data_IF_061665980437
#
_entry.id   IF_061665980437
#
_cell.length_a   1.000
_cell.length_b   1.000
_cell.length_c   1.000
_cell.angle_alpha   90.00
_cell.angle_beta   90.00
_cell.angle_gamma   90.00
#
_symmetry.space_group_name_H-M   'P 1'
#
loop_
_entity.id
_entity.type
_entity.pdbx_description
1 polymer ?
#
# COMPACT_ATOMS: atom_id res chain seq x y z
N UNK A 1 17.34 -36.36 43.59
CA UNK A 1 17.32 -37.64 42.92
C UNK A 1 16.81 -37.47 41.76
N UNK A 2 18.06 -37.23 40.76
CA UNK A 2 16.73 -37.59 39.31
C UNK A 2 17.43 -38.71 38.58
N UNK A 3 15.92 -39.11 38.20
CA UNK A 3 16.18 -40.01 37.91
C UNK A 3 16.24 -40.07 36.21
N UNK A 4 17.07 -40.31 35.13
CA UNK A 4 17.33 -40.42 33.86
C UNK A 4 16.96 -41.53 33.02
N UNK A 5 15.99 -41.42 32.47
CA UNK A 5 15.41 -42.74 31.84
C UNK A 5 16.15 -42.44 30.09
N UNK A 6 17.11 -43.12 29.83
CA UNK A 6 17.89 -42.88 28.62
C UNK A 6 16.67 -43.96 27.35
N UNK A 7 16.32 -43.70 26.52
CA UNK A 7 15.78 -44.62 25.68
C UNK A 7 16.73 -44.47 24.27
N UNK A 8 17.21 -45.78 24.09
CA UNK A 8 18.37 -46.23 22.77
C UNK A 8 17.18 -46.08 21.55
N UNK A 9 16.92 -45.63 20.49
CA UNK A 9 16.09 -45.47 19.56
C UNK A 9 17.17 -45.89 18.33
N UNK A 10 17.54 -47.16 18.00
CA UNK A 10 18.55 -48.12 16.54
C UNK A 10 18.02 -47.34 15.53
N UNK A 11 18.14 -46.79 14.41
CA UNK A 11 17.68 -46.74 12.85
C UNK A 11 18.34 -47.94 12.35
N UNK A 12 17.52 -48.95 11.94
CA UNK A 12 17.31 -50.17 11.52
C UNK A 12 18.43 -50.01 10.01
N UNK A 13 18.50 -49.19 9.15
CA UNK A 13 19.39 -48.43 7.60
C UNK A 13 20.73 -48.41 7.95
N UNK A 14 21.24 -47.05 9.25
CA UNK A 14 22.23 -47.02 9.15
C UNK A 14 23.64 -47.39 10.61
N UNK A 15 22.71 -48.19 11.36
CA UNK A 15 23.53 -48.37 12.56
C UNK A 15 23.45 -47.56 13.50
N UNK A 16 23.34 -46.05 13.33
CA UNK A 16 23.95 -45.18 14.09
C UNK A 16 22.74 -45.17 15.37
N UNK A 17 23.05 -44.77 16.14
CA UNK A 17 22.65 -44.77 17.85
C UNK A 17 22.18 -43.25 18.06
N UNK A 18 21.16 -43.14 17.64
CA UNK A 18 20.35 -41.02 18.13
C UNK A 18 20.36 -40.92 19.36
N UNK A 19 21.11 -40.62 20.49
CA UNK A 19 20.59 -40.33 22.05
C UNK A 19 19.71 -39.08 21.85
N UNK A 20 18.50 -39.35 21.93
CA UNK A 20 17.65 -38.26 22.18
C UNK A 20 17.28 -37.97 23.41
N UNK A 21 17.98 -36.91 23.80
CA UNK A 21 18.11 -36.76 25.39
C UNK A 21 16.56 -35.10 25.58
N UNK A 22 15.61 -35.99 26.26
CA UNK A 22 14.51 -35.33 25.97
C UNK A 22 14.56 -34.50 27.90
N UNK A 23 15.30 -33.49 27.52
CA UNK A 23 15.23 -32.70 28.82
C UNK A 23 14.17 -31.88 28.98
N UNK A 24 13.09 -32.45 29.58
CA UNK A 24 11.90 -31.69 30.13
C UNK A 24 11.94 -30.69 31.34
N UNK A 25 12.24 -29.21 30.79
CA UNK A 25 12.65 -28.45 31.62
C UNK A 25 10.83 -28.03 32.03
N UNK A 26 10.41 -28.78 33.07
CA UNK A 26 9.44 -28.14 33.99
C UNK A 26 10.00 -26.89 34.70
N UNK A 27 9.83 -25.38 33.99
CA UNK A 27 9.97 -24.29 34.62
C UNK A 27 9.15 -23.43 34.17
N UNK A 28 8.60 -22.20 35.40
CA UNK A 28 7.51 -21.20 35.36
C UNK A 28 7.62 -20.57 33.88
N UNK A 29 6.22 -21.19 32.95
CA UNK A 29 6.64 -19.98 31.69
C UNK A 29 6.62 -18.19 32.26
N UNK A 30 7.50 -17.60 32.32
CA UNK A 30 7.30 -16.14 32.08
C UNK A 30 6.31 -16.08 31.05
N UNK A 31 5.29 -15.11 31.03
CA UNK A 31 4.85 -14.77 29.97
C UNK A 31 6.29 -14.10 29.13
N UNK A 32 6.32 -14.55 27.78
CA UNK A 32 7.19 -13.90 26.80
C UNK A 32 6.04 -11.94 26.70
N UNK A 33 7.03 -11.33 27.36
CA UNK A 33 6.50 -10.45 27.25
C UNK A 33 6.49 -9.55 25.87
N UNK A 34 5.50 -8.96 25.29
CA UNK A 34 5.04 -8.54 23.77
C UNK A 34 6.79 -8.05 23.74
N UNK A 35 7.46 -8.42 22.74
CA UNK A 35 8.46 -7.58 22.05
C UNK A 35 7.44 -7.03 21.49
N UNK A 36 6.92 -5.82 21.08
CA UNK A 36 6.92 -4.97 20.07
C UNK A 36 8.08 -4.59 18.98
N UNK A 37 8.79 -5.61 18.31
CA UNK A 37 9.61 -5.43 17.34
C UNK A 37 8.65 -4.58 16.60
N UNK A 38 8.63 -2.90 16.81
CA UNK A 38 8.43 -2.13 16.13
C UNK A 38 9.52 -1.61 15.08
N UNK A 39 10.00 -2.83 14.18
CA UNK A 39 10.77 -2.60 13.40
C UNK A 39 10.00 -1.96 11.88
N UNK A 40 10.19 -0.33 12.35
CA UNK A 40 9.64 0.52 11.63
C UNK A 40 10.88 0.64 10.38
N UNK A 41 10.33 -0.41 9.52
CA UNK A 41 10.51 -0.50 8.30
C UNK A 41 10.85 1.20 7.40
N UNK A 42 11.45 1.93 6.97
CA UNK A 42 10.73 3.05 6.93
C UNK A 42 10.77 3.57 5.59
N UNK A 43 11.31 2.53 4.73
CA UNK A 43 10.96 2.25 3.26
C UNK A 43 9.54 2.06 2.80
N UNK A 44 8.95 0.88 3.79
CA UNK A 44 7.50 0.38 3.53
C UNK A 44 6.68 1.85 3.25
N UNK A 45 6.73 1.98 4.70
CA UNK A 45 6.20 3.21 5.03
C UNK A 45 6.06 4.19 4.05
N UNK A 46 7.43 4.91 3.47
CA UNK A 46 7.28 5.84 2.73
C UNK A 46 6.80 5.45 1.21
N UNK A 47 6.80 3.91 1.01
CA UNK A 47 6.39 3.69 -0.34
C UNK A 47 4.10 3.72 0.20
N UNK A 48 4.33 3.70 1.26
CA UNK A 48 2.55 3.28 1.65
C UNK A 48 2.05 5.24 1.42
N UNK A 49 2.51 6.19 1.95
CA UNK A 49 2.46 7.45 1.72
C UNK A 49 2.49 7.71 0.35
N UNK A 50 3.00 7.53 -0.38
CA UNK A 50 3.25 8.14 -1.86
C UNK A 50 2.23 7.60 -2.52
N UNK A 51 1.53 6.20 -2.31
CA UNK A 51 0.23 5.91 -3.01
C UNK A 51 -0.55 6.38 -1.94
N UNK A 52 -0.92 6.57 -0.78
CA UNK A 52 -2.14 7.45 -0.56
C UNK A 52 -1.89 8.77 -1.30
N UNK A 53 -0.78 9.24 -1.18
CA UNK A 53 -0.82 10.78 -1.69
C UNK A 53 -1.19 10.86 -3.36
N UNK A 54 -0.62 9.98 -3.80
CA UNK A 54 -1.16 9.73 -5.40
C UNK A 54 -2.58 9.51 -5.81
N UNK A 55 -3.14 8.60 -4.93
CA UNK A 55 -4.08 7.64 -5.24
C UNK A 55 -5.34 8.41 -4.37
N UNK A 56 -5.09 9.51 -3.26
CA UNK A 56 -6.24 10.45 -2.96
C UNK A 56 -6.12 11.56 -4.26
N UNK A 57 -5.00 11.81 -4.81
CA UNK A 57 -5.35 13.09 -6.11
C UNK A 57 -6.08 12.37 -6.92
N UNK A 58 -5.97 11.17 -7.99
CA UNK A 58 -6.38 10.92 -8.51
C UNK A 58 -7.73 9.94 -8.30
N UNK A 59 -8.12 9.64 -6.63
CA UNK A 59 -9.67 9.57 -6.58
C UNK A 59 -9.96 10.66 -6.56
N UNK A 60 -9.92 12.12 -6.44
CA UNK A 60 -10.48 13.24 -6.42
C UNK A 60 -10.47 13.25 -8.30
N UNK A 61 -9.61 13.53 -9.26
CA UNK A 61 -9.66 13.38 -10.48
C UNK A 61 -10.64 12.63 -10.98
N UNK A 62 -10.94 11.25 -10.39
CA UNK A 62 -11.64 10.45 -11.42
C UNK A 62 -12.81 10.77 -10.74
N UNK A 63 -13.57 11.43 -9.37
CA UNK A 63 -14.78 11.85 -8.86
C UNK A 63 -15.30 12.90 -9.92
N UNK A 64 -14.47 14.01 -9.83
CA UNK A 64 -14.58 14.88 -10.68
C UNK A 64 -14.50 14.49 -11.84
N UNK A 65 -14.11 13.92 -12.99
CA UNK A 65 -14.49 13.40 -13.85
C UNK A 65 -16.07 12.42 -14.18
N UNK A 66 -15.88 11.92 -13.33
CA UNK A 66 -17.29 11.02 -13.38
C UNK A 66 -18.88 12.42 -13.69
N UNK A 67 -18.05 13.25 -12.22
CA UNK A 67 -19.57 14.23 -11.92
C UNK A 67 -20.11 14.70 -13.04
N UNK A 68 -18.81 15.06 -13.63
CA UNK A 68 -18.35 16.07 -15.09
C UNK A 68 -19.35 15.54 -16.16
N UNK A 69 -19.06 13.94 -16.42
CA UNK A 69 -19.87 13.13 -17.29
C UNK A 69 -20.97 12.52 -16.98
N UNK A 70 -21.28 12.73 -15.45
CA UNK A 70 -23.21 12.43 -15.29
C UNK A 70 -23.70 13.64 -15.58
N UNK A 71 -23.34 14.76 -15.39
CA UNK A 71 -24.04 16.18 -15.63
C UNK A 71 -24.03 17.00 -14.43
N UNK A 72 -23.64 16.72 -13.49
CA UNK A 72 -23.50 16.67 -12.04
C UNK A 72 -23.50 18.64 -12.27
N UNK A 73 -24.18 18.93 -10.94
CA UNK A 73 -24.43 20.61 -10.55
C UNK A 73 -23.62 21.32 -10.30
N UNK A 74 -22.35 22.18 -11.07
CA UNK A 74 -21.48 23.08 -11.10
C UNK A 74 -21.62 23.81 -9.81
N UNK A 75 -22.74 24.10 -8.83
CA UNK A 75 -23.12 25.05 -8.03
C UNK A 75 -23.77 24.14 -7.05
N UNK A 76 -23.60 22.94 -7.07
CA UNK A 76 -24.04 21.92 -5.71
C UNK A 76 -22.57 22.10 -5.01
N UNK A 77 -22.82 22.29 -4.01
CA UNK A 77 -21.72 22.28 -2.99
C UNK A 77 -20.64 21.21 -2.89
N UNK A 78 -20.76 20.11 -2.83
CA UNK A 78 -19.87 19.10 -3.11
C UNK A 78 -19.29 19.51 -4.71
N UNK A 79 -19.66 19.29 -5.66
CA UNK A 79 -19.48 19.02 -7.03
C UNK A 79 -18.89 20.42 -7.23
N UNK A 80 -18.78 21.73 -6.51
CA UNK A 80 -17.87 22.70 -6.08
C UNK A 80 -16.66 22.62 -5.29
N UNK A 81 -16.84 21.85 -4.22
CA UNK A 81 -15.75 21.72 -3.91
C UNK A 81 -14.65 20.83 -4.65
N UNK A 82 -15.01 19.56 -4.98
CA UNK A 82 -14.51 18.93 -6.09
C UNK A 82 -13.87 19.59 -7.11
N UNK A 83 -14.49 20.22 -7.59
CA UNK A 83 -14.22 20.94 -8.79
C UNK A 83 -13.01 21.87 -8.69
N UNK A 84 -12.98 22.78 -7.44
CA UNK A 84 -12.32 23.63 -6.65
C UNK A 84 -10.83 23.32 -6.38
N UNK A 85 -10.57 22.30 -5.49
CA UNK A 85 -9.37 21.42 -5.00
C UNK A 85 -8.81 20.81 -6.04
N UNK A 86 -9.68 19.33 -6.87
CA UNK A 86 -9.26 19.41 -8.39
C UNK A 86 -8.43 20.75 -9.50
N UNK A 87 -8.77 21.69 -9.14
CA UNK A 87 -8.27 22.66 -10.34
C UNK A 87 -6.93 22.96 -10.16
N UNK A 88 -6.36 22.95 -9.31
CA UNK A 88 -5.04 23.05 -8.77
C UNK A 88 -4.10 21.71 -9.69
N UNK A 89 -4.48 20.49 -8.98
CA UNK A 89 -3.87 19.90 -9.98
C UNK A 89 -4.33 19.11 -11.46
N UNK A 90 -5.35 20.34 -11.96
CA UNK A 90 -5.50 20.22 -13.33
C UNK A 90 -4.79 20.65 -14.00
N UNK A 91 -4.25 22.47 -13.46
CA UNK A 91 -3.63 23.71 -13.53
C UNK A 91 -2.64 23.21 -15.05
N UNK A 92 -1.62 22.48 -14.42
CA UNK A 92 -0.94 21.95 -15.89
C UNK A 92 -1.18 21.31 -16.81
N UNK A 93 -2.44 20.83 -16.99
CA UNK A 93 -3.06 19.54 -17.70
C UNK A 93 -4.09 20.63 -19.04
N UNK A 94 -4.42 21.95 -18.35
CA UNK A 94 -5.86 22.15 -19.01
C UNK A 94 -5.74 22.63 -20.40
N UNK A 95 -6.24 23.14 -21.10
CA UNK A 95 -6.42 22.78 -22.56
C UNK A 95 -5.63 22.00 -22.85
N UNK A 96 -4.75 20.96 -22.91
CA UNK A 96 -3.57 20.15 -23.86
C UNK A 96 -4.71 19.47 -24.22
N UNK A 97 -5.54 19.04 -23.99
CA UNK A 97 -6.45 18.04 -24.92
C UNK A 97 -8.07 18.26 -24.83
N UNK A 98 -8.64 18.06 -25.65
CA UNK A 98 -9.77 18.63 -26.41
C UNK A 98 -10.87 17.99 -25.05
N UNK A 99 -12.10 19.02 -25.17
CA UNK A 99 -12.95 18.75 -23.96
C UNK A 99 -13.72 18.37 -25.05
N UNK A 100 -14.25 16.49 -25.05
CA UNK A 100 -15.45 16.31 -25.75
C UNK A 100 -16.96 16.05 -24.82
N UNK A 101 -18.03 16.33 -25.43
CA UNK A 101 -19.12 16.53 -24.62
C UNK A 101 -20.12 17.32 -25.31
N UNK A 102 -21.69 17.55 -24.47
CA UNK A 102 -22.61 18.25 -24.75
C UNK A 102 -23.11 19.58 -23.47
N UNK A 103 -23.48 20.02 -23.23
CA UNK A 103 -23.86 21.29 -22.48
C UNK A 103 -24.14 20.43 -20.94
N UNK A 104 -24.36 19.22 -21.23
CA UNK A 104 -24.44 18.64 -19.70
C UNK A 104 -23.82 17.45 -19.63
N UNK A 105 -22.85 17.07 -20.70
CA UNK A 105 -22.11 15.83 -20.02
C UNK A 105 -20.84 16.17 -20.25
N UNK A 106 -19.78 16.36 -19.82
CA UNK A 106 -18.59 16.68 -20.70
C UNK A 106 -17.23 16.30 -19.95
N UNK A 107 -16.55 14.68 -20.74
CA UNK A 107 -15.63 14.34 -20.61
C UNK A 107 -14.12 15.17 -21.36
N UNK A 108 -13.63 16.05 -20.26
CA UNK A 108 -12.52 16.63 -20.05
C UNK A 108 -11.25 15.46 -20.06
N UNK A 109 -10.87 15.31 -21.60
CA UNK A 109 -9.76 14.24 -21.66
C UNK A 109 -8.29 14.66 -21.26
N UNK A 110 -8.43 16.40 -20.59
CA UNK A 110 -6.95 17.09 -19.75
C UNK A 110 -6.82 16.61 -18.52
N UNK A 111 -8.03 15.85 -17.89
CA UNK A 111 -8.32 15.14 -16.87
C UNK A 111 -8.27 13.62 -16.49
N UNK A 112 -8.31 13.06 -17.71
CA UNK A 112 -8.31 11.61 -18.36
C UNK A 112 -6.30 11.59 -18.13
N UNK A 113 -5.98 12.78 -18.92
CA UNK A 113 -4.46 12.66 -19.09
C UNK A 113 -3.86 12.84 -17.55
N UNK A 114 -4.10 13.48 -16.80
CA UNK A 114 -3.72 14.26 -15.72
C UNK A 114 -3.79 12.88 -14.33
N UNK A 115 -4.80 11.92 -14.52
CA UNK A 115 -4.90 10.94 -14.04
C UNK A 115 -3.88 9.65 -14.04
N UNK A 116 -3.52 9.59 -15.90
CA UNK A 116 -2.44 8.89 -16.24
C UNK A 116 -0.76 9.47 -15.94
N UNK A 117 -0.98 10.50 -15.68
CA UNK A 117 0.42 10.93 -15.58
C UNK A 117 0.97 11.08 -14.27
N UNK A 118 -0.43 11.21 -13.10
CA UNK A 118 0.10 10.99 -11.50
C UNK A 118 -0.16 9.63 -11.09
N UNK A 119 -0.55 8.73 -11.60
CA UNK A 119 -0.22 7.23 -11.62
C UNK A 119 1.11 6.71 -12.28
N UNK A 120 1.25 7.24 -13.07
CA UNK A 120 3.22 6.78 -13.40
C UNK A 120 3.94 8.08 -12.35
N UNK A 121 3.73 9.02 -12.16
CA UNK A 121 4.55 9.72 -11.29
C UNK A 121 4.75 9.16 -9.76
N UNK A 122 3.64 8.21 -9.67
CA UNK A 122 3.77 7.89 -8.31
C UNK A 122 4.06 6.33 -7.85
N UNK A 123 3.71 5.65 -9.38
CA UNK A 123 4.39 4.55 -9.40
C UNK A 123 5.78 4.76 -9.55
N UNK A 124 6.42 5.67 -10.33
CA UNK A 124 8.07 6.10 -10.53
C UNK A 124 8.62 6.44 -9.35
N UNK A 125 7.52 7.00 -8.73
CA UNK A 125 8.53 7.67 -6.97
C UNK A 125 8.45 6.70 -6.28
N UNK A 126 7.55 5.79 -5.97
CA UNK A 126 7.18 4.51 -4.94
C UNK A 126 8.64 3.52 -5.45
N UNK A 127 8.59 2.67 -6.90
CA UNK A 127 9.44 2.45 -7.42
C UNK A 127 10.91 2.84 -6.95
N UNK A 128 11.69 3.73 -6.93
CA UNK A 128 12.62 4.67 -6.78
C UNK A 128 12.63 4.43 -4.89
N UNK A 129 12.04 4.65 -3.87
CA UNK A 129 12.04 4.61 -2.81
C UNK A 129 12.04 3.38 -2.27
N UNK A 130 11.52 2.37 -3.31
CA UNK A 130 12.02 1.37 -3.02
C UNK A 130 12.99 0.59 -3.36
N UNK A 131 13.84 1.40 -4.67
CA UNK A 131 14.79 0.85 -4.84
C UNK A 131 16.57 1.12 -3.49
N UNK A 132 16.05 2.72 -3.07
CA UNK A 132 16.60 3.29 -2.14
C UNK A 132 16.66 2.40 -0.52
N UNK A 133 15.60 2.13 -0.41
CA UNK A 133 15.87 1.88 0.64
C UNK A 133 15.65 0.06 1.31
N UNK A 134 15.84 -0.59 0.14
CA UNK A 134 15.55 -2.22 0.13
C UNK A 134 17.11 -2.68 -0.30
N UNK A 135 17.69 -1.25 -0.30
CA UNK A 135 19.30 -1.74 -0.79
C UNK A 135 19.96 -3.11 0.20
#
# INVERSE_FOLDING_TARGET
MERRDTEFERDPASGQVHERERVVSEGPQAPSESEVVSTFNPGWRAVQLVYLVFGVIEGLMLIRLVLKLLGANPHAGFSNWVYNVTDVFLGPFKNILPTIGNEQSLLEMSVVLAILVYALLGWAIARLVTIIFYR
#
